data_IF_757642922729
#
_entry.id   IF_757642922729
#
_cell.length_a   1.000
_cell.length_b   1.000
_cell.length_c   1.000
_cell.angle_alpha   90.00
_cell.angle_beta   90.00
_cell.angle_gamma   90.00
#
_symmetry.space_group_name_H-M   'P 1'
#
loop_
_entity.id
_entity.type
_entity.pdbx_description
1 polymer ?
#
# COMPACT_ATOMS: atom_id res chain seq x y z
N UNK A 1 -89.44 -24.21 50.86
CA UNK A 1 -88.26 -24.27 49.97
C UNK A 1 -87.00 -23.42 50.36
N UNK A 2 -85.96 -23.47 50.18
CA UNK A 2 -84.79 -23.43 50.07
C UNK A 2 -83.43 -23.97 51.17
N UNK A 3 -82.78 -25.21 50.49
CA UNK A 3 -81.71 -25.44 50.93
C UNK A 3 -80.72 -24.45 50.45
N UNK A 4 -79.59 -24.19 51.61
CA UNK A 4 -78.66 -23.35 51.35
C UNK A 4 -77.65 -24.05 51.11
N UNK A 5 -76.83 -24.28 50.15
CA UNK A 5 -75.96 -24.82 49.11
C UNK A 5 -74.52 -24.51 49.39
N UNK A 6 -73.79 -24.65 50.28
CA UNK A 6 -72.56 -24.36 50.91
C UNK A 6 -71.73 -24.45 49.50
N UNK A 7 -71.24 -23.63 48.85
CA UNK A 7 -69.98 -23.50 48.27
C UNK A 7 -68.70 -23.67 48.44
N UNK A 8 -67.92 -24.60 49.05
CA UNK A 8 -66.95 -24.62 49.36
C UNK A 8 -65.83 -24.36 48.21
N UNK A 9 -65.16 -23.65 48.02
CA UNK A 9 -64.15 -22.71 47.04
C UNK A 9 -62.76 -23.11 47.60
N UNK A 10 -62.76 -24.61 47.01
CA UNK A 10 -60.85 -24.86 46.90
C UNK A 10 -60.08 -23.80 46.00
N UNK A 11 -59.44 -22.91 47.03
CA UNK A 11 -58.33 -21.94 46.78
C UNK A 11 -57.37 -23.52 45.88
N UNK A 12 -56.90 -23.05 44.54
CA UNK A 12 -56.21 -23.89 43.87
C UNK A 12 -54.09 -23.16 44.38
N UNK A 13 -53.49 -24.11 45.14
CA UNK A 13 -52.34 -23.75 45.86
C UNK A 13 -51.43 -23.09 44.20
N UNK A 14 -51.12 -21.61 44.27
CA UNK A 14 -50.33 -20.76 43.52
C UNK A 14 -49.45 -21.51 43.01
N UNK A 15 -48.70 -22.41 42.17
CA UNK A 15 -47.82 -22.96 41.85
C UNK A 15 -46.32 -22.06 41.72
N UNK A 16 -46.10 -21.78 42.46
CA UNK A 16 -44.58 -20.66 42.97
C UNK A 16 -43.41 -20.79 42.09
N UNK A 17 -43.56 -22.24 41.75
CA UNK A 17 -42.17 -22.56 41.40
C UNK A 17 -42.11 -22.33 39.85
N UNK A 18 -43.21 -22.00 39.01
CA UNK A 18 -43.14 -22.14 37.65
C UNK A 18 -42.66 -20.35 37.71
N UNK A 19 -42.90 -19.76 38.27
CA UNK A 19 -42.64 -17.90 38.41
C UNK A 19 -41.00 -17.77 38.53
N UNK A 20 -40.35 -18.50 39.30
CA UNK A 20 -39.12 -18.40 39.74
C UNK A 20 -38.27 -19.48 38.47
N UNK A 21 -38.84 -20.41 37.96
CA UNK A 21 -37.85 -20.69 37.04
C UNK A 21 -37.84 -19.43 35.76
N UNK A 22 -39.12 -19.13 35.51
CA UNK A 22 -39.13 -18.02 34.29
C UNK A 22 -38.38 -16.79 34.56
N UNK A 23 -38.15 -16.46 35.76
CA UNK A 23 -37.21 -15.36 36.09
C UNK A 23 -36.00 -15.65 35.92
N UNK A 24 -35.25 -16.66 36.05
CA UNK A 24 -34.16 -17.01 36.38
C UNK A 24 -33.94 -17.14 34.33
N UNK A 25 -34.95 -17.84 33.95
CA UNK A 25 -34.57 -18.20 32.20
C UNK A 25 -34.33 -16.85 31.69
N UNK A 26 -35.20 -15.80 32.05
CA UNK A 26 -35.07 -14.21 31.47
C UNK A 26 -33.70 -13.89 32.01
N UNK A 27 -33.41 -13.67 33.14
CA UNK A 27 -32.08 -13.25 33.82
C UNK A 27 -30.79 -13.86 32.97
N UNK A 28 -31.06 -14.78 32.75
CA UNK A 28 -29.81 -15.78 32.29
C UNK A 28 -29.71 -15.27 30.32
N UNK A 29 -30.89 -15.26 29.82
CA UNK A 29 -30.98 -14.57 28.50
C UNK A 29 -30.46 -13.17 28.30
N UNK A 30 -31.29 -12.60 29.25
CA UNK A 30 -30.69 -10.72 29.33
C UNK A 30 -29.18 -11.03 29.36
N UNK A 31 -28.73 -11.38 30.48
CA UNK A 31 -27.10 -12.03 30.58
C UNK A 31 -26.48 -12.20 29.04
N UNK A 32 -26.83 -12.95 28.26
CA UNK A 32 -26.05 -13.72 27.48
C UNK A 32 -26.68 -12.63 26.09
N UNK A 33 -27.24 -11.58 26.28
CA UNK A 33 -27.59 -10.53 25.31
C UNK A 33 -26.80 -9.16 25.76
N UNK A 34 -26.46 -8.95 27.28
CA UNK A 34 -25.28 -8.11 27.67
C UNK A 34 -23.82 -8.58 27.35
N UNK A 35 -23.54 -9.55 27.38
CA UNK A 35 -22.07 -10.48 27.35
C UNK A 35 -21.69 -10.05 25.52
N UNK A 36 -22.97 -10.62 24.89
CA UNK A 36 -22.53 -10.41 23.32
C UNK A 36 -22.79 -9.20 22.84
N UNK A 37 -23.85 -8.24 23.56
CA UNK A 37 -23.61 -6.64 23.07
C UNK A 37 -22.30 -6.11 23.67
N UNK A 38 -21.31 -6.35 24.56
CA UNK A 38 -20.59 -5.44 25.27
C UNK A 38 -18.86 -6.58 24.44
N UNK A 39 -19.39 -7.63 24.04
CA UNK A 39 -18.12 -8.31 23.09
C UNK A 39 -18.64 -7.54 21.60
N UNK A 40 -19.41 -7.39 21.24
CA UNK A 40 -19.30 -7.01 19.99
C UNK A 40 -19.60 -5.77 20.05
N UNK A 41 -19.04 -4.37 20.75
CA UNK A 41 -19.23 -2.95 21.43
C UNK A 41 -17.54 -2.41 21.52
N UNK A 42 -16.89 -3.88 22.44
CA UNK A 42 -15.15 -4.06 22.67
C UNK A 42 -14.96 -4.79 21.60
N UNK A 43 -15.16 -5.41 20.67
CA UNK A 43 -14.45 -5.57 19.19
C UNK A 43 -14.59 -4.71 18.43
N UNK A 44 -15.95 -4.12 18.04
CA UNK A 44 -15.89 -3.16 16.94
C UNK A 44 -15.00 -1.32 17.08
N UNK A 45 -15.33 -1.02 18.76
CA UNK A 45 -14.00 -0.05 19.04
C UNK A 45 -12.75 -0.24 18.70
N UNK A 46 -12.45 -1.18 19.01
CA UNK A 46 -11.07 -1.59 18.60
C UNK A 46 -10.39 -1.45 17.16
N UNK A 47 -11.37 -1.70 16.09
CA UNK A 47 -11.07 -1.10 14.68
C UNK A 47 -10.96 0.26 14.05
N UNK A 48 -10.06 0.66 13.88
CA UNK A 48 -9.97 1.80 13.23
C UNK A 48 -10.06 2.26 11.98
N UNK A 49 -11.20 2.94 11.95
CA UNK A 49 -11.71 3.30 10.40
C UNK A 49 -10.86 3.28 9.72
N UNK A 50 -11.34 3.09 8.33
CA UNK A 50 -11.14 3.04 7.15
C UNK A 50 -11.80 3.79 6.00
N UNK A 51 -10.72 4.99 4.94
CA UNK A 51 -11.21 5.41 3.85
C UNK A 51 -11.80 4.60 2.89
N UNK A 52 -12.97 4.83 2.55
CA UNK A 52 -13.57 3.70 1.32
C UNK A 52 -13.19 3.87 0.35
N UNK A 53 -12.10 4.75 -0.18
CA UNK A 53 -11.89 4.87 -1.51
C UNK A 53 -10.32 3.99 -1.33
N UNK A 54 -9.81 4.78 -1.00
CA UNK A 54 -7.85 4.41 -0.42
C UNK A 54 -7.94 2.74 0.33
N UNK A 55 -9.32 2.15 1.51
CA UNK A 55 -9.08 1.70 1.99
C UNK A 55 -7.66 1.72 3.34
N UNK A 56 -7.39 2.93 2.77
CA UNK A 56 -6.31 3.14 4.16
C UNK A 56 -7.07 3.52 6.00
N UNK A 57 -6.47 3.88 7.07
CA UNK A 57 -6.78 3.91 8.00
C UNK A 57 -6.71 5.51 8.01
N UNK A 58 -8.03 6.20 8.78
CA UNK A 58 -8.53 7.43 8.77
C UNK A 58 -7.44 8.32 9.88
N UNK A 59 -6.53 7.56 11.09
CA UNK A 59 -5.33 7.65 11.23
C UNK A 59 -4.35 8.01 11.06
N UNK A 60 -3.82 7.51 9.55
CA UNK A 60 -2.96 8.18 9.29
C UNK A 60 -1.23 7.38 9.20
N UNK A 61 -1.55 6.43 10.00
CA UNK A 61 -0.57 5.80 11.16
C UNK A 61 -0.61 4.37 10.33
N UNK A 62 -0.13 4.72 8.95
CA UNK A 62 0.49 3.01 8.44
C UNK A 62 1.85 3.60 7.58
N UNK A 63 2.23 2.17 7.37
CA UNK A 63 4.27 1.76 6.64
C UNK A 63 3.42 2.24 4.52
N UNK A 64 4.46 2.63 3.79
CA UNK A 64 3.90 3.25 2.55
C UNK A 64 5.28 2.62 2.11
N UNK A 65 4.83 1.73 0.97
CA UNK A 65 5.45 1.18 -0.13
C UNK A 65 5.40 1.88 -1.57
N UNK A 66 6.50 2.93 -2.60
CA UNK A 66 6.01 3.69 -3.30
C UNK A 66 6.68 2.93 -4.20
N UNK A 67 6.33 2.97 -5.49
CA UNK A 67 6.91 1.90 -6.72
C UNK A 67 6.42 2.80 -8.01
N UNK A 68 7.94 3.53 -7.95
CA UNK A 68 8.53 4.03 -9.73
C UNK A 68 8.66 3.46 -10.48
N UNK A 69 7.91 3.06 -12.05
CA UNK A 69 8.45 2.41 -13.05
C UNK A 69 8.70 3.53 -13.75
N UNK A 70 9.87 3.18 -14.48
CA UNK A 70 10.09 3.74 -15.33
C UNK A 70 9.82 3.39 -17.27
N UNK A 71 8.85 4.21 -17.61
CA UNK A 71 8.18 4.11 -18.99
C UNK A 71 8.94 4.20 -20.04
N UNK A 72 10.15 4.94 -20.15
CA UNK A 72 10.17 5.94 -20.94
C UNK A 72 10.99 5.30 -22.02
N UNK A 73 11.68 4.36 -21.35
CA UNK A 73 12.90 3.20 -22.21
C UNK A 73 11.79 2.18 -23.13
N UNK A 74 12.55 1.21 -24.43
CA UNK A 74 11.79 0.58 -24.77
C UNK A 74 12.13 -0.81 -23.84
N UNK A 75 11.28 -1.41 -23.74
CA UNK A 75 11.55 -3.21 -22.90
C UNK A 75 10.77 -3.68 -23.74
N UNK A 76 12.32 -5.38 -23.61
CA UNK A 76 11.51 -6.17 -24.91
C UNK A 76 10.66 -7.25 -23.41
N UNK A 77 10.08 -8.28 -24.46
CA UNK A 77 9.27 -8.78 -23.46
C UNK A 77 9.85 -9.55 -22.33
N UNK A 78 10.60 -10.74 -22.18
CA UNK A 78 11.58 -10.68 -21.20
C UNK A 78 11.45 -9.56 -19.82
N UNK A 79 11.76 -8.35 -20.46
CA UNK A 79 11.98 -7.33 -19.63
C UNK A 79 10.47 -6.94 -18.48
N UNK A 80 9.55 -6.78 -19.57
CA UNK A 80 8.18 -6.49 -19.49
C UNK A 80 7.66 -7.94 -17.88
N UNK A 81 8.22 -9.36 -18.77
CA UNK A 81 7.47 -9.89 -17.78
C UNK A 81 8.49 -9.63 -16.24
N UNK A 82 9.64 -9.96 -16.26
CA UNK A 82 10.80 -9.27 -14.85
C UNK A 82 10.41 -8.06 -14.36
N UNK A 83 9.78 -7.00 -14.96
CA UNK A 83 9.04 -5.90 -14.22
C UNK A 83 7.82 -5.96 -13.31
N UNK A 84 7.08 -6.85 -13.99
CA UNK A 84 5.68 -7.27 -14.04
C UNK A 84 6.11 -8.09 -12.70
N UNK A 85 6.59 -9.07 -12.68
CA UNK A 85 7.01 -10.30 -11.38
C UNK A 85 7.82 -9.64 -10.35
N UNK A 86 8.37 -8.61 -10.85
CA UNK A 86 9.32 -7.64 -9.45
C UNK A 86 8.05 -6.89 -8.90
N UNK A 87 6.91 -6.40 -9.37
CA UNK A 87 5.80 -5.51 -8.97
C UNK A 87 4.88 -6.37 -8.18
N UNK A 88 4.32 -7.26 -8.93
CA UNK A 88 3.87 -8.55 -8.26
C UNK A 88 4.31 -9.31 -6.88
N UNK A 89 5.52 -9.54 -6.99
CA UNK A 89 5.87 -9.81 -5.57
C UNK A 89 5.94 -9.18 -4.67
N UNK A 90 6.04 -7.57 -4.96
CA UNK A 90 5.87 -6.48 -4.10
C UNK A 90 4.62 -6.56 -3.21
N UNK A 91 3.59 -6.16 -4.19
CA UNK A 91 2.07 -6.47 -4.05
C UNK A 91 1.77 -7.54 -3.49
N UNK A 92 2.03 -9.30 -3.46
CA UNK A 92 2.26 -10.16 -2.28
C UNK A 92 2.62 -9.94 -1.07
N UNK A 93 3.91 -9.29 -0.96
CA UNK A 93 4.42 -9.48 0.03
C UNK A 93 4.19 -7.99 1.19
N UNK A 94 3.13 -7.40 0.79
CA UNK A 94 2.59 -6.15 1.30
C UNK A 94 1.71 -6.44 2.23
N UNK A 95 1.91 -5.68 3.68
CA UNK A 95 1.40 -6.29 5.09
C UNK A 95 0.02 -5.59 4.92
N UNK A 96 -0.71 -5.78 6.01
CA UNK A 96 -1.94 -5.39 5.86
C UNK A 96 -1.41 -3.84 6.39
N UNK A 97 -2.29 -3.03 6.23
CA UNK A 97 -2.89 -1.50 6.43
C UNK A 97 -1.84 -1.20 5.62
N UNK A 98 -0.19 -1.17 5.27
CA UNK A 98 0.41 -0.79 4.29
C UNK A 98 0.12 -0.20 3.12
N UNK A 99 0.40 0.50 2.81
CA UNK A 99 0.00 2.09 1.30
C UNK A 99 1.21 1.28 0.41
N UNK A 100 0.30 0.83 -0.60
CA UNK A 100 0.94 0.60 -1.64
C UNK A 100 0.57 2.09 -2.84
N UNK A 101 1.49 2.61 -3.11
CA UNK A 101 1.29 4.05 -3.91
C UNK A 101 2.45 3.53 -5.64
N UNK A 102 2.03 3.40 -6.60
CA UNK A 102 2.40 3.29 -7.92
C UNK A 102 2.69 4.66 -8.60
N UNK A 103 3.71 4.89 -9.54
CA UNK A 103 3.90 6.18 -9.88
C UNK A 103 4.61 5.67 -11.65
N UNK A 104 4.65 6.31 -12.39
CA UNK A 104 5.22 6.20 -13.80
C UNK A 104 6.30 7.12 -14.34
N UNK A 105 7.45 6.66 -14.17
CA UNK A 105 8.61 7.97 -14.51
C UNK A 105 8.45 8.19 -16.15
N UNK A 106 7.75 9.23 -16.69
CA UNK A 106 7.47 9.76 -18.05
C UNK A 106 7.96 10.97 -18.67
N UNK A 107 7.98 11.32 -19.84
CA UNK A 107 8.97 12.24 -20.80
C UNK A 107 8.07 13.39 -19.70
N UNK A 108 6.98 13.38 -19.17
CA UNK A 108 6.39 14.52 -18.77
C UNK A 108 6.24 14.68 -17.23
N UNK A 109 6.99 15.26 -16.46
CA UNK A 109 7.21 15.32 -14.82
C UNK A 109 5.96 15.37 -13.75
N UNK A 110 4.86 16.33 -14.69
CA UNK A 110 3.52 16.52 -14.31
C UNK A 110 3.01 15.04 -13.62
N UNK A 111 3.54 13.61 -14.47
CA UNK A 111 3.07 12.22 -14.25
C UNK A 111 3.28 12.04 -12.92
N UNK A 112 4.14 11.89 -12.48
CA UNK A 112 4.70 12.36 -10.94
C UNK A 112 3.84 13.07 -9.98
N UNK A 113 2.96 14.14 -10.63
CA UNK A 113 2.12 14.71 -8.99
C UNK A 113 1.28 13.73 -8.22
N UNK A 114 0.54 12.93 -8.87
CA UNK A 114 -0.35 12.30 -8.44
C UNK A 114 -0.36 10.97 -8.72
N UNK A 115 0.09 9.61 -7.62
CA UNK A 115 -0.20 8.03 -8.05
C UNK A 115 -0.98 7.59 -9.20
N UNK A 116 -1.29 6.95 -10.10
CA UNK A 116 -1.50 6.16 -10.63
C UNK A 116 -2.55 5.09 -9.94
N UNK A 117 -2.30 4.71 -8.63
CA UNK A 117 -2.57 3.95 -7.94
C UNK A 117 -2.20 4.03 -6.27
N UNK A 118 -3.23 4.55 -5.24
CA UNK A 118 -2.81 4.65 -3.75
C UNK A 118 -3.83 4.06 -3.17
N UNK A 119 -3.78 2.90 -2.51
CA UNK A 119 -4.49 2.21 -1.71
C UNK A 119 -3.26 1.38 -0.55
N UNK A 120 -4.23 1.20 0.83
CA UNK A 120 -3.72 0.35 1.68
C UNK A 120 -4.60 -1.10 1.49
N UNK A 121 -3.44 -2.23 1.85
CA UNK A 121 -3.79 -3.82 1.87
C UNK A 121 -4.93 -3.95 2.62
N UNK A 122 -5.71 -4.12 2.65
CA UNK A 122 -7.28 -4.47 3.67
C UNK A 122 -6.56 -5.73 4.46
N UNK A 123 -5.51 -6.39 3.92
CA UNK A 123 -4.95 -7.95 4.48
C UNK A 123 -5.93 -8.73 3.33
N UNK A 124 -5.72 -10.46 3.84
CA UNK A 124 -6.19 -10.94 2.85
C UNK A 124 -6.97 -12.24 3.53
N UNK A 125 -7.43 -11.52 4.69
CA UNK A 125 -8.55 -12.19 4.95
C UNK A 125 -8.04 -13.66 5.87
N UNK A 126 -7.14 -14.41 5.75
CA UNK A 126 -6.10 -15.15 6.99
C UNK A 126 -6.03 -14.39 8.31
N UNK A 127 -5.73 -13.31 8.07
CA UNK A 127 -4.90 -12.35 9.00
C UNK A 127 -5.93 -11.95 9.80
N UNK A 128 -7.01 -12.55 9.67
CA UNK A 128 -8.34 -12.24 10.92
C UNK A 128 -8.95 -13.35 11.74
N UNK A 129 -8.44 -13.45 12.89
CA UNK A 129 -8.63 -14.19 13.71
C UNK A 129 -9.47 -13.08 14.82
N UNK A 130 -10.82 -13.56 14.39
CA UNK A 130 -12.06 -12.58 14.83
C UNK A 130 -13.36 -13.37 14.00
N UNK A 131 -14.35 -13.60 15.33
CA UNK A 131 -15.68 -14.35 15.03
C UNK A 131 -16.56 -13.40 14.16
N UNK A 132 -16.16 -12.16 14.17
CA UNK A 132 -16.73 -11.33 13.07
C UNK A 132 -16.54 -10.84 12.08
N UNK A 133 -15.18 -11.41 11.45
CA UNK A 133 -14.47 -10.37 10.39
C UNK A 133 -15.32 -11.48 8.98
N UNK A 134 -15.66 -10.61 7.74
CA UNK A 134 -15.89 -11.13 6.17
C UNK A 134 -14.85 -11.81 5.57
N UNK A 135 -13.53 -12.69 6.01
CA UNK A 135 -12.93 -13.02 5.15
C UNK A 135 -12.79 -12.55 3.61
N UNK A 136 -14.15 -13.54 2.86
CA UNK A 136 -14.54 -13.29 1.90
C UNK A 136 -15.03 -11.79 0.97
N UNK A 137 -15.17 -11.45 2.07
CA UNK A 137 -15.46 -9.34 1.78
C UNK A 137 -13.96 -8.66 1.82
N UNK A 138 -13.28 -8.97 2.65
CA UNK A 138 -11.46 -8.87 2.81
C UNK A 138 -11.34 -9.07 1.76
N UNK A 139 -11.29 -10.42 0.62
CA UNK A 139 -10.38 -11.12 -0.20
C UNK A 139 -11.31 -10.64 -1.69
N UNK A 140 -12.16 -9.74 -1.49
CA UNK A 140 -12.94 -9.16 -2.97
C UNK A 140 -12.74 -7.81 -2.34
N UNK A 141 -11.73 -7.08 -1.77
CA UNK A 141 -11.99 -5.63 -1.10
C UNK A 141 -10.28 -5.98 -2.38
N UNK A 142 -8.99 -6.55 -1.90
CA UNK A 142 -8.01 -6.50 -1.85
C UNK A 142 -8.06 -6.95 -3.30
N UNK A 143 -9.09 -7.89 -4.34
CA UNK A 143 -8.67 -8.27 -5.34
C UNK A 143 -8.90 -6.84 -7.17
N UNK A 144 -10.30 -6.39 -6.12
CA UNK A 144 -10.68 -5.19 -6.92
C UNK A 144 -10.57 -3.84 -6.59
N UNK A 145 -9.36 -3.38 -5.80
CA UNK A 145 -8.91 -2.49 -4.74
C UNK A 145 -7.59 -2.48 -5.28
N UNK A 146 -7.04 -3.30 -5.36
CA UNK A 146 -5.26 -3.08 -5.08
C UNK A 146 -4.97 -4.22 -6.26
N UNK A 147 -5.36 -5.68 -6.59
CA UNK A 147 -4.80 -6.70 -7.48
C UNK A 147 -5.26 -6.09 -8.94
N UNK A 148 -6.77 -6.35 -9.38
CA UNK A 148 -7.25 -5.85 -10.53
C UNK A 148 -6.24 -4.22 -11.10
N UNK A 149 -6.61 -3.63 -10.55
CA UNK A 149 -5.99 -2.11 -10.86
C UNK A 149 -4.79 -2.09 -11.33
N UNK A 150 -3.76 -2.86 -10.66
CA UNK A 150 -2.08 -3.10 -11.04
C UNK A 150 -1.77 -4.20 -11.85
N UNK A 151 -3.03 -4.99 -12.14
CA UNK A 151 -2.90 -6.09 -13.55
C UNK A 151 -3.56 -5.20 -14.42
N UNK A 152 -4.11 -3.89 -14.47
CA UNK A 152 -5.11 -3.33 -15.49
C UNK A 152 -3.54 -2.19 -16.13
N UNK A 153 -2.87 -1.74 -14.77
CA UNK A 153 -1.39 -0.73 -15.14
C UNK A 153 -0.77 -1.68 -15.74
N UNK A 154 -0.40 -2.69 -15.45
CA UNK A 154 0.96 -3.43 -16.31
C UNK A 154 0.75 -3.89 -17.53
N UNK A 155 -1.16 -4.03 -17.73
CA UNK A 155 -1.39 -4.60 -18.73
C UNK A 155 -1.31 -3.31 -20.10
N UNK A 156 -1.49 -2.01 -19.17
CA UNK A 156 -1.29 -1.50 -20.28
C UNK A 156 0.40 -1.00 -20.76
N UNK A 157 1.00 -1.05 -19.59
CA UNK A 157 2.35 -0.79 -19.74
C UNK A 157 3.20 -2.01 -21.01
N UNK A 158 2.73 -3.08 -20.53
CA UNK A 158 3.09 -3.94 -21.75
C UNK A 158 2.94 -3.74 -23.24
N UNK A 159 1.60 -2.92 -23.72
CA UNK A 159 1.46 -2.87 -24.77
C UNK A 159 1.44 -1.68 -25.29
N UNK A 160 2.85 -0.33 -24.45
CA UNK A 160 3.19 -0.04 -24.58
C UNK A 160 4.75 0.25 -25.64
N UNK A 161 5.25 0.53 -26.47
CA UNK A 161 6.37 -0.19 -27.08
C UNK A 161 7.43 1.26 -27.77
N UNK A 162 6.57 1.98 -27.50
CA UNK A 162 6.94 3.77 -27.57
C UNK A 162 8.20 4.16 -26.98
N UNK A 163 9.20 5.04 -27.87
CA UNK A 163 11.02 4.64 -26.91
C UNK A 163 10.10 6.51 -26.57
N UNK A 164 10.44 7.13 -25.18
CA UNK A 164 10.16 8.57 -25.26
C UNK A 164 11.41 9.68 -24.98
N UNK A 165 11.15 10.46 -25.66
CA UNK A 165 12.43 11.39 -25.95
C UNK A 165 13.15 11.78 -24.80
N UNK A 166 12.84 12.10 -23.57
CA UNK A 166 13.50 12.34 -22.35
C UNK A 166 13.02 11.05 -21.18
N UNK A 167 13.71 11.33 -20.01
CA UNK A 167 13.54 10.35 -18.55
C UNK A 167 13.89 11.23 -18.10
N UNK A 168 13.18 11.79 -17.43
CA UNK A 168 13.45 12.98 -16.58
C UNK A 168 13.61 12.66 -14.57
N UNK A 169 14.70 11.10 -14.55
CA UNK A 169 14.16 10.67 -13.67
C UNK A 169 14.73 11.40 -12.17
N UNK A 170 15.92 12.21 -12.15
CA UNK A 170 15.45 13.01 -11.22
C UNK A 170 14.79 13.87 -10.76
N UNK A 171 13.90 14.59 -11.60
CA UNK A 171 13.24 15.37 -11.56
C UNK A 171 11.79 14.90 -10.88
N UNK A 172 11.14 13.89 -11.69
CA UNK A 172 10.55 13.07 -10.91
C UNK A 172 10.42 12.29 -9.74
N UNK A 173 11.65 11.61 -9.41
CA UNK A 173 12.11 11.39 -7.81
C UNK A 173 11.90 12.28 -7.05
N UNK A 174 12.22 13.91 -7.39
CA UNK A 174 12.53 14.97 -6.62
C UNK A 174 10.93 15.27 -6.59
N UNK A 175 9.90 15.29 -7.48
CA UNK A 175 8.36 15.52 -7.31
C UNK A 175 7.81 14.67 -6.29
N UNK A 176 8.01 13.21 -6.41
CA UNK A 176 7.33 12.39 -5.98
C UNK A 176 8.01 12.16 -4.45
N UNK A 177 8.99 12.46 -3.70
CA UNK A 177 9.60 12.34 -2.65
C UNK A 177 8.76 13.97 -2.15
N UNK A 178 8.76 14.75 -2.41
CA UNK A 178 8.17 16.12 -1.65
C UNK A 178 6.50 15.90 -1.68
N UNK A 179 5.91 14.84 -2.45
CA UNK A 179 4.72 14.69 -2.03
C UNK A 179 4.27 13.90 -1.02
N UNK A 180 5.42 12.65 -0.80
CA UNK A 180 5.45 11.73 -0.15
C UNK A 180 5.44 12.42 1.42
N UNK A 181 6.57 13.29 1.50
CA UNK A 181 6.92 14.06 2.93
C UNK A 181 5.63 14.57 3.52
N UNK A 182 4.64 15.00 2.57
CA UNK A 182 3.63 15.71 3.55
C UNK A 182 2.37 14.75 4.61
N UNK A 183 2.80 13.78 4.12
CA UNK A 183 1.13 12.84 5.20
C UNK A 183 2.44 11.92 5.23
N UNK A 184 3.56 11.65 5.64
CA UNK A 184 4.39 10.91 6.49
C UNK A 184 3.72 11.48 8.16
N UNK A 185 3.56 10.35 8.80
CA UNK A 185 3.53 10.13 10.47
C UNK A 185 4.30 9.39 10.99
N UNK A 186 4.81 9.67 12.46
CA UNK A 186 5.89 9.79 13.25
C UNK A 186 5.71 8.24 13.40
N UNK A 187 7.14 7.56 13.38
CA UNK A 187 6.97 5.88 13.58
C UNK A 187 6.21 5.25 12.26
N UNK A 188 5.81 5.99 11.26
CA UNK A 188 5.75 4.73 9.99
C UNK A 188 6.99 4.92 8.82
N UNK A 189 7.30 3.76 8.73
CA UNK A 189 8.09 3.53 7.45
C UNK A 189 8.15 3.70 6.02
N UNK A 190 8.55 4.26 5.25
CA UNK A 190 8.84 4.58 3.77
C UNK A 190 9.52 3.85 3.24
N UNK A 191 9.28 3.15 1.53
CA UNK A 191 10.14 2.46 1.11
C UNK A 191 10.03 2.86 -0.36
N UNK A 192 10.82 3.55 -0.89
CA UNK A 192 10.80 3.97 -2.05
C UNK A 192 11.56 2.53 -3.41
N UNK A 193 10.86 2.17 -4.34
CA UNK A 193 11.29 0.98 -4.72
C UNK A 193 11.21 1.50 -6.36
N UNK A 194 12.77 1.90 -7.06
CA UNK A 194 12.72 2.70 -8.58
C UNK A 194 13.30 1.55 -9.36
N UNK A 195 12.27 1.10 -10.08
CA UNK A 195 12.59 0.45 -11.40
C UNK A 195 12.80 1.08 -12.96
N UNK A 196 14.21 1.02 -13.41
CA UNK A 196 14.23 1.69 -14.11
C UNK A 196 15.76 1.65 -15.29
N UNK A 197 16.10 1.92 -15.99
CA UNK A 197 17.38 1.83 -16.63
C UNK A 197 18.26 2.39 -16.22
N UNK A 198 18.16 3.50 -15.18
CA UNK A 198 18.06 4.87 -14.36
C UNK A 198 19.22 5.71 -15.48
N UNK A 199 19.19 5.55 -16.74
CA UNK A 199 19.47 6.95 -17.40
C UNK A 199 18.93 8.02 -17.70
N UNK A 200 19.42 9.41 -17.12
CA UNK A 200 18.92 10.37 -16.83
C UNK A 200 19.20 11.01 -18.11
N UNK A 201 17.85 11.69 -18.77
CA UNK A 201 17.60 12.45 -20.00
C UNK A 201 16.77 13.41 -19.63
N UNK A 202 16.80 14.51 -19.19
CA UNK A 202 16.41 15.88 -19.59
C UNK A 202 17.22 16.78 -20.36
N UNK A 203 16.27 18.44 -20.81
CA UNK A 203 16.66 19.30 -21.74
C UNK A 203 18.08 19.57 -20.31
N UNK A 204 17.70 19.73 -19.53
CA UNK A 204 18.65 20.32 -18.22
C UNK A 204 20.33 19.27 -18.07
N UNK A 205 20.16 18.28 -18.18
CA UNK A 205 20.95 17.37 -17.26
C UNK A 205 20.95 16.21 -18.23
N UNK A 206 21.99 15.39 -19.19
CA UNK A 206 21.97 13.57 -19.54
C UNK A 206 22.57 13.36 -19.39
N UNK A 207 23.10 12.04 -18.84
CA UNK A 207 24.20 11.06 -18.81
C UNK A 207 24.56 10.85 -20.09
N UNK A 208 23.82 10.91 -21.13
CA UNK A 208 23.91 11.03 -22.69
C UNK A 208 25.14 11.72 -23.16
N UNK A 209 24.66 13.30 -22.54
CA UNK A 209 25.51 14.85 -23.10
C UNK A 209 26.49 14.37 -22.03
N UNK A 210 26.66 14.26 -21.01
CA UNK A 210 27.33 14.90 -19.56
C UNK A 210 27.87 13.63 -19.41
N UNK A 211 29.38 13.84 -18.76
CA UNK A 211 30.17 13.20 -18.14
C UNK A 211 29.33 12.73 -16.84
N UNK A 212 29.29 11.22 -16.07
CA UNK A 212 28.58 11.44 -14.63
C UNK A 212 29.57 12.61 -13.47
N UNK A 213 31.13 12.55 -13.97
CA UNK A 213 31.47 13.29 -12.78
C UNK A 213 30.54 14.51 -12.42
N UNK A 214 30.59 15.49 -13.48
CA UNK A 214 30.31 16.63 -13.58
C UNK A 214 28.91 17.29 -13.26
N UNK A 215 28.40 15.68 -12.81
CA UNK A 215 26.28 15.66 -11.64
C UNK A 215 27.28 16.62 -10.87
N UNK A 216 28.37 16.85 -10.23
CA UNK A 216 28.42 17.03 -8.90
C UNK A 216 28.77 18.53 -8.17
N UNK A 217 29.03 19.01 -9.69
CA UNK A 217 29.38 20.58 -9.52
C UNK A 217 28.13 21.33 -10.73
N UNK A 218 27.68 20.55 -11.04
CA UNK A 218 26.61 21.38 -12.09
C UNK A 218 25.40 21.66 -11.05
N UNK A 219 25.14 23.00 -11.61
CA UNK A 219 23.60 23.60 -11.11
C UNK A 219 22.72 22.86 -11.52
N UNK A 220 22.28 21.85 -12.07
CA UNK A 220 21.29 20.61 -11.96
C UNK A 220 21.75 20.28 -11.07
N UNK A 221 22.39 19.56 -10.23
CA UNK A 221 22.27 19.00 -8.93
C UNK A 221 21.72 19.83 -7.71
N UNK A 222 21.55 21.03 -8.06
CA UNK A 222 21.05 22.06 -6.82
C UNK A 222 19.60 22.03 -6.53
N UNK A 223 18.87 22.15 -8.55
CA UNK A 223 17.36 22.43 -8.57
C UNK A 223 17.03 20.95 -8.21
N UNK A 224 17.23 19.62 -8.90
CA UNK A 224 16.67 18.17 -7.74
C UNK A 224 17.02 17.77 -6.52
N UNK A 225 18.15 18.84 -6.35
CA UNK A 225 18.14 18.15 -4.78
C UNK A 225 16.94 18.10 -3.93
N UNK A 226 16.61 16.72 -3.17
CA UNK A 226 15.89 16.56 -2.35
C UNK A 226 16.26 15.76 -0.99
N UNK A 227 15.70 15.22 -0.09
CA UNK A 227 15.64 15.05 1.00
C UNK A 227 15.46 13.54 1.65
N UNK A 228 16.05 12.46 1.86
CA UNK A 228 15.49 11.06 1.76
C UNK A 228 15.12 10.56 3.27
N UNK A 229 15.12 11.64 3.87
CA UNK A 229 14.88 11.59 5.50
C UNK A 229 14.54 10.04 5.93
N UNK A 230 14.68 8.99 6.77
CA UNK A 230 14.28 7.99 7.09
C UNK A 230 13.43 7.13 5.99
N UNK A 231 13.67 7.26 4.21
CA UNK A 231 13.26 6.70 3.84
C UNK A 231 14.38 5.31 3.32
N UNK A 232 13.53 4.30 3.04
CA UNK A 232 14.69 2.87 2.21
C UNK A 232 14.36 3.09 0.97
N UNK A 233 15.62 2.79 0.09
CA UNK A 233 15.41 2.74 -1.28
C UNK A 233 16.16 1.61 -1.67
N UNK A 234 14.92 1.11 -2.53
CA UNK A 234 15.81 -0.21 -3.47
C UNK A 234 15.88 0.26 -4.90
N UNK A 235 16.75 0.05 -5.34
CA UNK A 235 17.49 0.37 -7.37
C UNK A 235 17.27 -0.56 -7.54
N UNK A 236 15.83 -1.27 -8.43
CA UNK A 236 16.29 -2.37 -9.25
C UNK A 236 16.06 -1.61 -10.91
N UNK A 237 17.82 -1.79 -11.50
CA UNK A 237 18.10 -1.55 -12.57
C UNK A 237 17.59 -2.35 -13.71
N UNK A 238 17.45 -2.06 -14.87
CA UNK A 238 17.06 -2.94 -15.81
C UNK A 238 17.67 -2.62 -16.88
N UNK A 239 18.21 -3.88 -17.59
CA UNK A 239 19.58 -3.82 -19.13
C UNK A 239 18.58 -3.07 -20.04
N UNK A 240 19.26 -2.26 -20.76
CA UNK A 240 18.82 -0.83 -21.50
C UNK A 240 20.04 -1.92 -22.94
N UNK A 241 19.60 -2.59 -24.02
CA UNK A 241 20.06 -3.14 -25.29
C UNK A 241 20.56 -2.34 -25.30
N UNK A 242 22.08 -2.19 -25.72
CA UNK A 242 23.16 -1.39 -26.54
C UNK A 242 23.81 -0.22 -25.37
N UNK A 243 23.36 -0.36 -24.00
CA UNK A 243 23.19 1.10 -23.31
C UNK A 243 23.75 -0.06 -22.33
N UNK A 244 24.68 -1.13 -22.44
CA UNK A 244 25.08 -1.61 -20.81
C UNK A 244 26.21 -0.85 -19.88
N UNK A 245 26.83 0.23 -20.77
CA UNK A 245 27.74 1.00 -20.00
C UNK A 245 27.08 1.50 -18.69
N UNK A 246 25.76 1.58 -18.41
CA UNK A 246 24.68 2.18 -17.16
C UNK A 246 24.86 1.26 -16.12
N UNK A 247 25.24 0.22 -16.50
CA UNK A 247 25.10 -0.94 -15.52
C UNK A 247 26.30 -1.12 -14.88
N UNK A 248 27.61 -0.64 -15.14
CA UNK A 248 28.59 -0.34 -14.76
C UNK A 248 28.93 -0.27 -12.90
N UNK A 249 29.66 -0.37 -12.31
CA UNK A 249 29.82 -0.09 -11.02
C UNK A 249 29.96 1.22 -10.85
N UNK A 250 30.49 2.34 -12.17
CA UNK A 250 30.35 3.80 -11.60
C UNK A 250 28.86 4.40 -11.33
N UNK A 251 27.76 4.19 -12.56
CA UNK A 251 26.72 4.58 -12.39
C UNK A 251 25.93 3.59 -11.09
N UNK A 252 25.80 2.41 -11.03
CA UNK A 252 25.51 1.79 -9.82
C UNK A 252 25.83 2.75 -8.13
N UNK A 253 27.06 2.72 -8.09
CA UNK A 253 27.53 3.82 -6.81
C UNK A 253 27.43 4.84 -7.30
N UNK A 254 27.00 5.51 -8.16
CA UNK A 254 26.65 6.99 -8.57
C UNK A 254 25.52 7.14 -7.66
N UNK A 255 24.39 6.05 -8.14
CA UNK A 255 22.61 6.30 -8.06
C UNK A 255 22.54 6.12 -6.20
N UNK A 256 23.45 4.90 -5.56
CA UNK A 256 24.02 4.51 -4.13
C UNK A 256 24.13 5.54 -3.37
N UNK A 257 25.26 6.48 -4.10
CA UNK A 257 25.92 7.74 -3.48
C UNK A 257 24.78 8.82 -2.83
N UNK A 258 24.23 9.16 -4.31
CA UNK A 258 23.58 10.13 -4.23
C UNK A 258 21.92 10.14 -3.17
N UNK A 259 20.83 8.62 -3.01
CA UNK A 259 20.34 8.69 -2.27
C UNK A 259 20.96 8.65 -0.74
N UNK A 260 22.39 7.66 -0.17
CA UNK A 260 22.64 8.21 0.80
C UNK A 260 22.95 9.38 1.17
N UNK A 261 24.08 9.98 0.38
CA UNK A 261 24.00 11.81 0.18
C UNK A 261 23.13 12.71 1.00
N UNK A 262 21.80 12.07 0.01
CA UNK A 262 20.91 12.78 0.24
C UNK A 262 19.78 11.83 1.37
N UNK A 263 20.24 11.69 2.79
CA UNK A 263 19.56 11.19 3.90
C UNK A 263 18.54 9.67 3.89
N UNK A 264 18.52 8.61 2.65
CA UNK A 264 18.03 7.63 2.81
C UNK A 264 18.53 6.86 3.63
N UNK A 265 17.74 5.76 4.38
CA UNK A 265 18.38 5.43 6.07
C UNK A 265 19.07 4.33 5.52
N UNK A 266 18.59 3.11 4.05
CA UNK A 266 19.15 2.10 3.65
C UNK A 266 18.91 1.98 2.25
N UNK A 267 19.42 1.20 1.56
CA UNK A 267 19.53 1.08 0.34
C UNK A 267 20.20 -0.41 -0.62
N UNK A 268 19.48 -0.63 -1.08
CA UNK A 268 19.33 -2.39 -1.81
C UNK A 268 19.41 -1.88 -3.79
N UNK A 269 20.35 -2.61 -4.21
CA UNK A 269 20.51 -2.51 -5.23
C UNK A 269 20.57 -3.75 -5.80
N UNK A 270 19.73 -4.10 -6.67
CA UNK A 270 19.12 -5.15 -7.76
C UNK A 270 19.33 -5.29 -9.20
N UNK A 271 20.47 -5.66 -9.66
CA UNK A 271 19.73 -6.09 -11.56
C UNK A 271 18.74 -6.82 -11.85
N UNK A 272 18.05 -6.55 -12.72
CA UNK A 272 16.64 -7.38 -13.42
C UNK A 272 17.49 -7.90 -14.33
N UNK A 273 17.47 -8.88 -14.56
CA UNK A 273 18.18 -10.42 -15.57
C UNK A 273 16.87 -10.36 -16.61
N UNK A 274 17.17 -9.48 -17.84
CA UNK A 274 15.78 -9.85 -18.71
C UNK A 274 16.83 -9.15 -20.26
#
# INVERSE_FOLDING_TARGET
MRRAIDKNIRKSPKKKNGDLLGILIISVIVMLIGITMYAFVSVSSKQIPRDKKTLCRIDGKYDKQIILLDITGKYNLVQHKTIRQAIENQVKTLKKDEQLQLYFITNDIRSGLEPLLSVCNPGTGEDVSGIFANPKMIKQKWENKLYKPIEKLLNNFDKESLEAKSSPIFETIQLINNSMLKGAKEGTTQTMTIISDFIQHSEDYSFLRNKLQNFSTSNYKLRVKTSFDNIKVNLLFIRRNGREEYLSKKYLNFWKDYFLKSGSSDIKIKILEG
#
